data_IF_861361756002
#
_entry.id   IF_861361756002
#
_cell.length_a   1.000
_cell.length_b   1.000
_cell.length_c   1.000
_cell.angle_alpha   90.00
_cell.angle_beta   90.00
_cell.angle_gamma   90.00
#
_symmetry.space_group_name_H-M   'P 1'
#
loop_
_entity.id
_entity.type
_entity.pdbx_description
1 polymer ?
#
# COMPACT_ATOMS: atom_id res chain seq x y z
N UNK A 1 29.63 18.18 -8.27
CA UNK A 1 29.36 16.59 -9.01
C UNK A 1 28.57 16.12 -7.28
N UNK A 2 29.34 16.27 -6.05
CA UNK A 2 29.35 15.38 -4.80
C UNK A 2 27.56 16.05 -4.07
N UNK A 3 27.33 17.34 -4.50
CA UNK A 3 25.90 17.86 -4.02
C UNK A 3 24.51 16.98 -5.19
N UNK A 4 24.82 16.74 -5.96
CA UNK A 4 23.97 16.09 -7.09
C UNK A 4 24.14 14.65 -6.90
N UNK A 5 24.70 13.82 -6.40
CA UNK A 5 25.00 13.02 -5.76
C UNK A 5 24.38 12.96 -4.17
N UNK A 6 24.30 13.63 -3.59
CA UNK A 6 23.88 13.64 -2.23
C UNK A 6 22.60 13.98 -2.22
N UNK A 7 21.39 14.59 -3.04
CA UNK A 7 20.55 15.03 -3.50
C UNK A 7 19.59 13.64 -4.16
N UNK A 8 20.20 12.41 -4.78
CA UNK A 8 19.54 11.41 -5.63
C UNK A 8 19.69 10.69 -4.55
N UNK A 9 20.89 10.29 -3.50
CA UNK A 9 20.67 9.25 -2.24
C UNK A 9 19.45 9.81 -1.63
N UNK A 10 18.92 11.08 -0.95
CA UNK A 10 18.11 10.98 -0.44
C UNK A 10 17.14 10.90 -0.21
N UNK A 11 16.89 11.23 -1.93
CA UNK A 11 15.54 10.43 -2.65
C UNK A 11 15.36 8.99 -2.91
N UNK A 12 16.52 8.21 -2.61
CA UNK A 12 16.22 6.54 -2.18
C UNK A 12 16.03 6.69 -0.55
N UNK A 13 16.16 7.28 0.44
CA UNK A 13 16.23 7.16 1.63
C UNK A 13 14.74 7.88 2.36
N UNK A 14 14.00 8.23 1.28
CA UNK A 14 12.37 8.89 1.72
C UNK A 14 11.90 7.75 1.04
N UNK A 15 10.60 7.20 1.64
CA UNK A 15 9.57 6.56 1.21
C UNK A 15 8.82 7.19 -0.20
N UNK A 16 8.43 7.02 -1.15
CA UNK A 16 7.60 8.47 -1.81
C UNK A 16 7.10 7.37 -3.13
N UNK A 17 6.06 7.29 -4.00
CA UNK A 17 5.63 6.71 -5.04
C UNK A 17 3.90 6.18 -5.02
N UNK A 18 3.24 5.34 -5.47
CA UNK A 18 2.22 4.97 -5.49
C UNK A 18 2.14 3.30 -5.10
N UNK A 19 1.45 3.32 -3.88
CA UNK A 19 1.22 1.95 -2.97
C UNK A 19 -0.47 2.04 -3.31
N UNK A 20 -1.04 0.66 -3.87
CA UNK A 20 -2.29 0.59 -4.25
C UNK A 20 -2.68 -0.52 -3.49
N UNK A 21 -3.50 -0.68 -2.46
CA UNK A 21 -3.93 -1.66 -1.63
C UNK A 21 -5.36 -2.06 -2.05
N UNK A 22 -5.68 -3.18 -2.58
CA UNK A 22 -7.32 -3.49 -2.57
C UNK A 22 -7.53 -4.49 -1.24
N UNK A 23 -8.58 -4.14 -0.71
CA UNK A 23 -9.64 -4.52 0.44
C UNK A 23 -11.01 -4.69 0.46
N UNK A 24 -11.67 -5.26 1.04
CA UNK A 24 -12.89 -5.18 1.51
C UNK A 24 -13.61 -3.71 1.71
N UNK A 25 -14.46 -2.72 1.40
CA UNK A 25 -15.08 -1.65 1.56
C UNK A 25 -15.15 -1.62 3.19
N UNK A 26 -15.58 -2.67 4.11
CA UNK A 26 -15.47 -2.85 5.50
C UNK A 26 -14.34 -2.76 6.43
N UNK A 27 -13.00 -3.35 6.10
CA UNK A 27 -11.63 -3.57 6.12
C UNK A 27 -11.29 -2.15 5.75
N UNK A 28 -11.47 -1.24 4.34
CA UNK A 28 -11.23 0.24 4.24
C UNK A 28 -11.42 0.86 5.45
N UNK A 29 -12.64 0.98 5.88
CA UNK A 29 -13.25 1.84 6.22
C UNK A 29 -13.09 1.86 8.37
N UNK A 30 -13.17 0.37 8.58
CA UNK A 30 -12.83 0.25 9.70
C UNK A 30 -11.53 0.15 10.08
N UNK A 31 -10.11 -0.50 9.25
CA UNK A 31 -9.28 -0.83 9.44
C UNK A 31 -7.96 -0.18 8.81
N UNK A 32 -7.90 0.06 7.41
CA UNK A 32 -7.23 0.66 6.98
C UNK A 32 -6.97 2.43 7.10
N UNK A 33 -8.24 3.12 7.03
CA UNK A 33 -8.39 4.17 7.12
C UNK A 33 -7.58 5.32 8.43
N UNK A 34 -8.08 4.30 9.36
CA UNK A 34 -7.72 5.17 10.66
C UNK A 34 -5.93 4.93 10.64
N UNK A 35 -5.76 3.82 10.47
CA UNK A 35 -3.89 3.79 10.65
C UNK A 35 -3.57 4.15 9.22
N UNK A 36 -3.51 4.62 8.64
CA UNK A 36 -3.18 5.20 6.90
C UNK A 36 -3.22 6.59 7.40
N UNK A 37 -4.32 6.86 8.12
CA UNK A 37 -4.39 8.35 8.25
C UNK A 37 -3.02 8.85 9.10
N UNK A 38 -2.64 7.85 9.90
CA UNK A 38 -0.88 8.15 10.64
C UNK A 38 -0.17 8.26 9.71
N UNK A 39 -0.26 6.89 9.00
CA UNK A 39 0.87 6.24 8.28
C UNK A 39 1.29 7.28 6.83
N UNK A 40 0.34 8.40 6.67
CA UNK A 40 -0.33 9.68 5.82
C UNK A 40 0.71 10.64 6.02
N UNK A 41 0.22 11.39 7.36
CA UNK A 41 1.31 12.24 8.10
C UNK A 41 2.81 12.06 8.03
N UNK A 42 3.18 10.85 8.27
CA UNK A 42 4.66 10.49 8.12
C UNK A 42 5.42 10.28 7.48
N UNK A 43 4.51 9.78 6.24
CA UNK A 43 5.17 9.57 4.55
C UNK A 43 4.43 10.83 4.22
N UNK A 44 4.18 11.50 3.76
CA UNK A 44 3.15 12.54 2.62
C UNK A 44 3.34 12.10 1.41
N UNK A 45 4.76 11.77 0.82
CA UNK A 45 5.49 11.71 -0.37
C UNK A 45 4.63 10.18 -0.94
N UNK A 46 3.96 9.46 -0.76
CA UNK A 46 3.39 8.21 -0.26
C UNK A 46 1.47 8.41 -0.99
N UNK A 47 1.53 8.26 -2.30
CA UNK A 47 0.19 8.09 -2.65
C UNK A 47 -0.58 6.67 -2.59
N UNK A 48 -1.48 6.66 -1.66
CA UNK A 48 -2.26 5.32 -1.07
C UNK A 48 -3.40 5.37 -1.96
N UNK A 49 -3.49 4.44 -2.95
CA UNK A 49 -5.02 4.17 -3.62
C UNK A 49 -5.49 2.80 -2.72
N UNK A 50 -6.76 3.23 -2.64
CA UNK A 50 -7.66 1.93 -1.67
C UNK A 50 -8.42 1.74 -2.77
N UNK A 51 -8.25 0.10 -3.37
CA UNK A 51 -9.30 -0.25 -4.43
C UNK A 51 -10.29 -1.18 -3.36
N UNK A 52 -11.88 -1.26 -3.04
CA UNK A 52 -12.78 -2.15 -2.83
C UNK A 52 -13.28 -2.74 -3.57
N UNK A 53 -12.73 -4.19 -3.44
CA UNK A 53 -13.42 -5.53 -4.69
C UNK A 53 -14.13 -6.13 -3.75
N UNK A 54 -15.57 -6.60 -3.65
CA UNK A 54 -15.92 -7.80 -3.09
C UNK A 54 -15.45 -9.30 -3.91
N UNK A 55 -14.76 -9.42 -4.48
CA UNK A 55 -14.00 -10.22 -5.55
C UNK A 55 -13.60 -11.06 -4.79
N UNK A 56 -12.99 -12.58 -5.08
CA UNK A 56 -11.45 -13.07 -5.37
C UNK A 56 -10.68 -12.53 -6.52
N UNK A 57 -10.17 -11.36 -6.46
CA UNK A 57 -9.83 -11.24 -7.32
C UNK A 57 -7.84 -10.95 -7.46
N UNK A 58 -7.49 -11.98 -8.37
CA UNK A 58 -6.48 -12.11 -8.51
C UNK A 58 -5.27 -11.16 -8.49
N UNK A 59 -4.89 -10.53 -7.00
CA UNK A 59 -3.93 -9.36 -6.99
C UNK A 59 -2.93 -9.24 -7.70
N UNK A 60 -2.00 -10.35 -7.65
CA UNK A 60 -1.00 -10.50 -8.92
C UNK A 60 -1.44 -9.67 -10.42
N UNK A 61 -2.75 -10.34 -11.31
CA UNK A 61 -2.64 -9.71 -12.10
C UNK A 61 -2.69 -8.02 -12.59
N UNK A 62 -3.65 -7.29 -11.73
CA UNK A 62 -4.07 -6.06 -11.22
C UNK A 62 -2.99 -5.30 -10.48
N UNK A 63 -1.68 -5.97 -10.45
CA UNK A 63 -0.48 -5.21 -9.80
C UNK A 63 -1.19 -4.28 -8.71
N UNK A 64 -1.55 -5.05 -7.91
CA UNK A 64 -1.82 -4.34 -6.45
C UNK A 64 -0.50 -4.83 -5.63
N UNK A 65 0.21 -3.55 -4.93
CA UNK A 65 1.57 -4.23 -4.19
C UNK A 65 0.84 -4.73 -2.50
N UNK A 66 -0.55 -4.84 -1.92
CA UNK A 66 -0.60 -5.12 -0.82
C UNK A 66 -2.46 -5.58 -1.25
N UNK A 67 -3.00 -6.65 -0.34
CA UNK A 67 -4.59 -6.96 -0.20
C UNK A 67 -4.33 -7.34 1.24
N UNK A 68 -5.93 -6.75 1.80
CA UNK A 68 -6.61 -7.18 3.30
C UNK A 68 -7.72 -7.85 2.98
N UNK A 69 -8.02 -8.89 3.67
CA UNK A 69 -9.43 -9.81 3.28
C UNK A 69 -9.70 -9.87 4.54
N UNK A 70 -11.11 -10.32 5.10
CA UNK A 70 -11.40 -10.33 6.80
C UNK A 70 -11.72 -12.30 6.12
N UNK A 71 -11.05 -13.01 6.47
CA UNK A 71 -11.37 -14.38 7.07
C UNK A 71 -9.63 -15.17 6.56
N UNK A 72 -9.19 -16.66 6.22
CA UNK A 72 -8.25 -17.30 6.46
C UNK A 72 -7.28 -17.24 4.82
N UNK A 73 -8.72 -16.80 4.19
CA UNK A 73 -7.77 -16.84 2.63
C UNK A 73 -7.07 -16.02 2.03
N UNK A 74 -5.97 -16.42 2.16
CA UNK A 74 -4.77 -16.01 1.18
C UNK A 74 -4.70 -15.97 -0.80
N UNK A 75 -4.36 -15.19 -0.77
CA UNK A 75 -4.29 -15.43 -2.47
C UNK A 75 -2.69 -16.24 -2.41
N UNK A 76 -2.63 -16.91 -3.87
CA UNK A 76 -1.23 -17.37 -3.77
C UNK A 76 -0.16 -16.46 -4.58
N UNK A 77 0.83 -16.17 -3.38
CA UNK A 77 2.03 -15.74 -3.53
C UNK A 77 1.78 -14.70 -2.61
N UNK A 78 0.54 -14.35 -1.71
CA UNK A 78 0.31 -13.29 -0.71
C UNK A 78 1.40 -14.15 0.94
N UNK A 79 1.47 -13.25 1.56
CA UNK A 79 2.05 -13.29 3.14
C UNK A 79 0.54 -12.57 3.69
N UNK A 80 0.09 -13.63 4.86
CA UNK A 80 -0.92 -12.97 5.80
C UNK A 80 0.18 -12.64 7.19
N UNK A 81 -0.11 -11.53 7.74
CA UNK A 81 0.71 -11.64 9.32
C UNK A 81 -0.75 -11.14 10.17
#
# INVERSE_FOLDING_TARGET
>A
LDMGLATLAHYRQTPSGTVRINASQHAIDKVLLPKLAVFKQRYPDIRLELISESRFVDIIAQRFDAGVRLGPEVGSGMIAV
#
